data_IF_874754048655
#
_entry.id   IF_874754048655
#
_cell.length_a   1.000
_cell.length_b   1.000
_cell.length_c   1.000
_cell.angle_alpha   90.00
_cell.angle_beta   90.00
_cell.angle_gamma   90.00
#
_symmetry.space_group_name_H-M   'P 1'
#
loop_
_entity.id
_entity.type
_entity.pdbx_description
1 polymer ?
#
# COMPACT_ATOMS: atom_id res chain seq x y z
N UNK A 1 54.83 36.57 12.47
CA UNK A 1 53.40 36.83 11.67
C UNK A 1 52.98 35.47 11.08
N UNK A 2 52.08 34.76 11.32
CA UNK A 2 51.03 34.16 10.37
C UNK A 2 51.44 33.06 9.75
N UNK A 3 51.45 31.76 10.43
CA UNK A 3 50.66 30.85 10.26
C UNK A 3 49.69 30.32 9.07
N UNK A 4 50.28 29.58 7.79
CA UNK A 4 49.64 29.20 7.09
C UNK A 4 49.26 28.40 7.48
N UNK A 5 47.59 28.79 7.59
CA UNK A 5 46.64 27.69 8.02
C UNK A 5 46.24 26.21 7.30
N UNK A 6 46.04 25.29 8.36
CA UNK A 6 46.01 23.49 8.00
C UNK A 6 44.39 24.02 6.88
N UNK A 7 44.90 23.32 5.45
CA UNK A 7 43.83 23.51 4.72
C UNK A 7 43.20 21.88 5.58
N UNK A 8 41.99 22.00 6.14
CA UNK A 8 41.13 20.84 6.67
C UNK A 8 40.35 21.00 6.08
N UNK A 9 40.40 19.29 4.90
CA UNK A 9 39.38 19.15 3.57
C UNK A 9 38.28 18.81 4.77
N UNK A 10 37.28 19.14 5.00
CA UNK A 10 36.15 19.10 5.75
C UNK A 10 35.48 17.80 5.10
N UNK A 11 35.73 16.82 4.26
CA UNK A 11 34.78 15.97 4.04
C UNK A 11 33.36 15.57 4.82
N UNK A 12 32.71 16.46 4.28
CA UNK A 12 31.35 16.10 5.43
C UNK A 12 30.51 15.28 4.42
N UNK A 13 30.25 14.26 4.64
CA UNK A 13 29.55 12.32 4.32
C UNK A 13 28.40 13.48 5.12
N UNK A 14 27.65 13.84 4.19
CA UNK A 14 26.15 13.67 4.41
C UNK A 14 25.42 12.26 4.66
N UNK A 15 25.27 11.72 5.35
CA UNK A 15 24.20 10.80 5.97
C UNK A 15 23.26 10.53 5.02
N UNK A 16 22.92 9.81 3.82
CA UNK A 16 22.06 9.39 3.00
C UNK A 16 20.66 8.83 4.10
N UNK A 17 20.30 9.47 4.93
CA UNK A 17 18.90 9.13 5.75
C UNK A 17 17.97 8.57 4.36
N UNK A 18 17.73 7.47 3.97
CA UNK A 18 16.73 7.05 3.12
C UNK A 18 15.64 6.99 4.59
N UNK A 19 14.91 7.77 4.66
CA UNK A 19 13.33 7.73 4.74
C UNK A 19 12.97 6.88 3.97
N UNK A 20 12.54 5.79 4.95
CA UNK A 20 11.70 4.47 4.65
C UNK A 20 10.32 4.72 4.79
N UNK A 21 9.61 5.41 3.88
CA UNK A 21 8.04 6.42 4.01
C UNK A 21 7.30 5.15 4.29
N UNK A 22 7.00 4.95 5.42
CA UNK A 22 5.58 4.15 5.77
C UNK A 22 4.63 4.32 4.76
N UNK A 23 3.95 3.46 3.61
CA UNK A 23 3.02 3.95 2.73
C UNK A 23 2.03 4.99 3.23
N UNK A 24 2.24 6.09 2.25
CA UNK A 24 0.53 7.30 2.69
C UNK A 24 -0.40 6.31 2.49
N UNK A 25 -1.80 6.56 3.36
CA UNK A 25 -2.69 5.92 3.68
C UNK A 25 -3.13 6.77 1.67
N UNK A 26 -3.87 5.91 1.11
CA UNK A 26 -4.36 6.57 -0.49
C UNK A 26 -5.67 6.78 0.02
N UNK A 27 -6.41 7.34 -0.47
CA UNK A 27 -8.08 7.58 -0.70
C UNK A 27 -8.56 6.17 -1.98
N UNK A 28 -9.38 5.28 -1.43
CA UNK A 28 -9.71 4.45 -2.01
C UNK A 28 -11.38 4.07 -2.28
N UNK A 29 -11.89 3.83 -3.18
CA UNK A 29 -13.40 3.21 -3.03
C UNK A 29 -13.58 1.42 -3.05
N UNK A 30 -14.08 1.25 -2.05
CA UNK A 30 -14.48 -0.41 -2.03
C UNK A 30 -15.36 -0.61 -2.89
N UNK A 31 -14.81 -1.79 -3.78
CA UNK A 31 -15.91 -2.60 -4.62
C UNK A 31 -15.82 -4.25 -4.74
N UNK A 32 -16.86 -4.57 -5.04
CA UNK A 32 -17.37 -5.87 -4.62
C UNK A 32 -18.24 -6.50 -5.61
N UNK A 33 -17.34 -7.56 -6.10
CA UNK A 33 -18.22 -8.54 -6.89
C UNK A 33 -18.39 -9.84 -6.24
N UNK A 34 -18.61 -11.17 -7.18
CA UNK A 34 -18.29 -12.27 -6.94
C UNK A 34 -17.00 -12.65 -7.06
N UNK A 35 -16.05 -12.06 -7.93
CA UNK A 35 -14.18 -12.51 -7.79
C UNK A 35 -13.74 -12.05 -6.71
N UNK A 36 -14.54 -11.08 -6.01
CA UNK A 36 -13.41 -10.51 -4.57
C UNK A 36 -14.07 -9.20 -4.23
N UNK A 37 -13.35 -8.79 -3.31
CA UNK A 37 -13.05 -7.38 -2.93
C UNK A 37 -12.30 -6.58 -3.07
N UNK A 38 -12.47 -5.26 -3.57
CA UNK A 38 -11.13 -4.28 -4.18
C UNK A 38 -10.64 -3.24 -3.35
N UNK A 39 -10.37 -2.32 -3.44
CA UNK A 39 -9.95 -1.75 -3.09
C UNK A 39 -9.43 -0.35 -4.69
N UNK A 40 -10.53 0.45 -5.05
CA UNK A 40 -10.08 1.57 -6.17
C UNK A 40 -9.24 2.56 -5.88
N UNK A 41 -7.92 2.72 -6.78
CA UNK A 41 -7.41 3.52 -6.15
C UNK A 41 -7.00 4.42 -7.65
N UNK A 42 -7.03 5.45 -8.51
CA UNK A 42 -6.74 6.30 -9.48
C UNK A 42 -7.31 5.48 -10.61
N UNK A 43 -8.52 4.99 -10.27
CA UNK A 43 -9.43 4.13 -11.33
C UNK A 43 -9.02 2.61 -11.57
N UNK A 44 -7.64 2.08 -10.69
CA UNK A 44 -7.26 0.76 -10.64
C UNK A 44 -7.49 -0.27 -9.31
N UNK A 45 -8.22 -1.52 -9.79
CA UNK A 45 -8.41 -2.15 -8.74
C UNK A 45 -7.72 -2.74 -8.50
N UNK A 46 -7.51 -3.23 -6.82
CA UNK A 46 -6.46 -3.73 -5.81
C UNK A 46 -7.57 -5.16 -5.52
N UNK A 47 -6.98 -6.27 -5.12
CA UNK A 47 -7.70 -7.54 -5.18
C UNK A 47 -7.16 -7.48 -2.99
N UNK A 48 -8.33 -7.44 -2.56
CA UNK A 48 -7.69 -6.67 -0.77
C UNK A 48 -7.70 -8.99 -0.74
N UNK A 49 -6.51 -9.09 -0.07
CA UNK A 49 -6.82 -10.41 0.74
C UNK A 49 -6.83 -10.34 1.69
N UNK A 50 -7.34 -9.69 3.05
CA UNK A 50 -7.82 -9.37 4.34
C UNK A 50 -9.13 -8.52 4.15
N UNK A 51 -10.22 -8.77 3.46
CA UNK A 51 -11.47 -8.13 3.17
C UNK A 51 -12.61 -8.18 3.87
N UNK A 52 -12.24 -9.07 5.54
CA UNK A 52 -13.15 -8.89 6.34
C UNK A 52 -12.68 -7.44 7.21
N UNK A 53 -11.50 -6.82 7.18
CA UNK A 53 -11.54 -5.49 7.58
C UNK A 53 -12.53 -4.56 7.06
N UNK A 54 -12.74 -4.80 6.02
CA UNK A 54 -13.94 -3.99 5.32
C UNK A 54 -15.37 -4.29 5.30
N UNK A 55 -15.52 -5.31 6.43
CA UNK A 55 -17.08 -5.66 6.62
C UNK A 55 -17.83 -4.81 6.96
N UNK A 56 -17.63 -3.99 7.65
CA UNK A 56 -18.50 -2.73 8.29
C UNK A 56 -18.31 -1.36 6.98
N UNK A 57 -17.77 -1.52 5.87
CA UNK A 57 -17.59 -0.44 4.55
C UNK A 57 -19.02 -0.80 3.44
N UNK A 58 -19.33 -0.31 3.35
CA UNK A 58 -20.62 -0.62 2.18
C UNK A 58 -19.76 -0.51 0.70
N UNK A 59 -20.53 -1.52 0.04
CA UNK A 59 -20.21 -1.09 -1.51
C UNK A 59 -20.01 0.74 -1.95
N UNK A 60 -19.33 0.81 -2.73
CA UNK A 60 -18.97 2.29 -2.92
C UNK A 60 -18.33 3.32 -1.98
N UNK A 61 -18.39 2.61 -0.59
CA UNK A 61 -18.12 3.37 0.81
C UNK A 61 -16.01 4.39 0.31
N UNK A 62 -16.26 5.39 0.68
CA UNK A 62 -15.13 5.71 0.23
C UNK A 62 -13.86 5.80 2.15
N UNK A 63 -12.95 5.19 1.49
CA UNK A 63 -12.22 4.87 2.73
C UNK A 63 -10.65 5.19 2.37
N UNK A 64 -9.76 5.89 3.51
CA UNK A 64 -8.68 6.10 3.68
C UNK A 64 -7.67 4.77 4.20
N UNK A 65 -6.91 4.31 3.36
CA UNK A 65 -6.34 2.74 3.52
C UNK A 65 -4.65 2.93 2.93
N UNK A 66 -4.01 2.35 4.12
CA UNK A 66 -2.58 1.93 3.87
C UNK A 66 -2.70 0.58 3.46
N UNK A 67 -1.98 -0.22 2.32
CA UNK A 67 -1.73 -1.29 2.07
C UNK A 67 -0.47 -1.60 1.81
N UNK A 68 -0.01 -2.83 1.83
CA UNK A 68 1.27 -3.29 1.23
C UNK A 68 0.83 -4.11 -0.13
N UNK A 69 1.50 -4.39 -0.98
CA UNK A 69 1.67 -5.66 -1.94
C UNK A 69 2.03 -6.47 -1.47
N UNK A 70 1.38 -7.84 -1.95
CA UNK A 70 1.95 -9.02 -1.45
C UNK A 70 1.46 -10.06 -2.91
N UNK A 71 2.26 -11.11 -3.20
CA UNK A 71 1.97 -12.29 -4.47
C UNK A 71 1.08 -13.62 -3.06
N UNK A 72 0.27 -13.34 -1.83
CA UNK A 72 -0.11 -14.40 -1.46
C UNK A 72 -1.20 -14.04 -0.43
N UNK A 73 -2.11 -14.60 -0.62
CA UNK A 73 -3.62 -14.72 0.26
C UNK A 73 -3.81 -15.90 0.77
N UNK A 74 -3.16 -16.20 1.81
CA UNK A 74 -3.94 -17.70 2.14
C UNK A 74 -5.40 -17.34 2.50
N UNK A 75 -6.04 -16.46 3.08
CA UNK A 75 -7.18 -16.17 3.13
C UNK A 75 -7.98 -16.61 1.87
N UNK A 76 -7.50 -17.09 0.89
CA UNK A 76 -8.12 -17.21 -0.65
C UNK A 76 -8.32 -18.53 -0.20
N UNK A 77 -7.49 -19.22 0.31
CA UNK A 77 -7.93 -20.56 0.25
C UNK A 77 -9.51 -21.25 1.44
N UNK A 78 -10.07 -20.71 1.57
CA UNK A 78 -11.52 -21.01 2.28
C UNK A 78 -12.48 -20.14 1.70
N UNK A 79 -12.38 -19.58 0.54
CA UNK A 79 -13.06 -18.02 -0.18
C UNK A 79 -13.29 -18.84 -1.27
N UNK A 80 -15.06 -18.94 -1.60
CA UNK A 80 -15.63 -19.66 -2.81
C UNK A 80 -15.79 -17.97 -3.59
N UNK A 81 -15.04 -17.90 -4.79
CA UNK A 81 -15.01 -16.87 -6.04
C UNK A 81 -15.72 -17.68 -7.05
N UNK A 82 -16.71 -16.59 -7.65
CA UNK A 82 -17.09 -16.78 -8.84
C UNK A 82 -15.73 -17.14 -9.80
N UNK A 83 -16.07 -17.95 -11.15
CA UNK A 83 -14.93 -18.05 -12.10
C UNK A 83 -14.69 -17.11 -12.89
N UNK A 84 -15.02 -15.98 -12.56
CA UNK A 84 -15.01 -14.87 -13.56
C UNK A 84 -13.68 -14.05 -13.77
N UNK A 85 -13.23 -13.30 -14.60
CA UNK A 85 -12.51 -12.21 -14.62
C UNK A 85 -12.85 -10.94 -14.64
N UNK A 86 -11.88 -10.41 -13.41
CA UNK A 86 -11.83 -8.99 -13.00
C UNK A 86 -10.42 -8.47 -13.60
N UNK A 87 -10.25 -7.52 -13.83
CA UNK A 87 -8.52 -6.62 -14.01
C UNK A 87 -8.78 -5.71 -12.75
N UNK A 88 -7.16 -6.03 -12.39
CA UNK A 88 -6.67 -5.52 -11.37
C UNK A 88 -5.44 -5.92 -10.96
N UNK A 89 -4.74 -4.73 -10.73
CA UNK A 89 -3.01 -4.79 -10.53
C UNK A 89 -2.33 -5.55 -9.58
N UNK A 90 -3.65 -6.37 -8.97
CA UNK A 90 -2.98 -7.50 -7.91
C UNK A 90 -2.79 -7.30 -6.67
N UNK A 91 -2.39 -8.18 -6.13
CA UNK A 91 -3.11 -8.39 -4.32
C UNK A 91 -2.19 -7.45 -3.60
N UNK A 92 -3.13 -7.33 -2.20
CA UNK A 92 -2.87 -6.18 -1.46
C UNK A 92 -3.34 -6.70 0.00
N UNK A 93 -2.50 -6.37 0.94
CA UNK A 93 -2.85 -6.42 2.43
C UNK A 93 -2.91 -5.00 2.66
N UNK A 94 -4.48 -4.67 3.54
CA UNK A 94 -4.65 -3.47 4.23
C UNK A 94 -3.92 -3.78 5.44
N UNK A 95 -3.32 -2.70 5.71
CA UNK A 95 -2.35 -2.41 7.27
C UNK A 95 -2.89 -1.49 8.01
N UNK A 96 -3.67 -0.50 7.55
CA UNK A 96 -4.54 0.23 8.22
C UNK A 96 -5.61 1.20 7.43
N UNK A 97 -6.95 1.03 8.21
CA UNK A 97 -7.83 2.35 7.81
C UNK A 97 -7.92 3.03 8.63
N UNK A 98 -8.21 4.73 8.05
CA UNK A 98 -8.71 5.86 8.97
C UNK A 98 -10.12 6.30 9.14
#
# INVERSE_FOLDING_TARGET
MKLVKLLFSAFVTTALWSCAASGAAKTATVTRDCTGTYLRVDSKDWLVCNAEILSRHQEGAVVNAKFIKTDQCPEFADKIFCMMYHENEGLIRITELK
#
